data_IF_221132128395
#
_entry.id   IF_221132128395
#
_cell.length_a   1.000
_cell.length_b   1.000
_cell.length_c   1.000
_cell.angle_alpha   90.00
_cell.angle_beta   90.00
_cell.angle_gamma   90.00
#
_symmetry.space_group_name_H-M   'P 1'
#
loop_
_entity.id
_entity.type
_entity.pdbx_description
1 polymer ?
#
# COMPACT_ATOMS: atom_id res chain seq x y z
N UNK A 1 7.43 4.30 15.76
CA UNK A 1 7.75 5.37 14.78
C UNK A 1 9.04 5.50 15.35
N UNK A 2 9.82 6.02 14.14
CA UNK A 2 11.29 5.91 14.61
C UNK A 2 11.66 7.69 13.93
N UNK A 3 12.43 7.76 14.34
CA UNK A 3 13.26 9.54 13.90
C UNK A 3 14.21 9.15 13.89
N UNK A 4 15.54 9.02 12.60
CA UNK A 4 16.64 8.98 12.47
C UNK A 4 17.09 9.59 11.42
N UNK A 5 18.57 10.49 11.57
CA UNK A 5 19.15 11.48 10.74
C UNK A 5 20.20 10.43 9.95
N UNK A 6 20.33 10.70 8.71
CA UNK A 6 20.52 9.58 8.08
C UNK A 6 21.13 10.48 6.79
N UNK A 7 21.86 9.81 5.78
CA UNK A 7 21.89 10.30 4.30
C UNK A 7 21.29 9.42 3.41
N UNK A 8 20.82 9.87 2.76
CA UNK A 8 20.42 9.51 1.49
C UNK A 8 20.90 8.08 1.05
N UNK A 9 22.09 7.85 0.64
CA UNK A 9 22.67 6.68 0.74
C UNK A 9 22.11 5.50 1.82
N UNK A 10 22.59 6.34 3.32
CA UNK A 10 21.83 5.16 4.33
C UNK A 10 20.93 4.95 4.29
N UNK A 11 19.42 6.03 3.98
CA UNK A 11 18.47 6.00 3.61
C UNK A 11 18.43 4.52 2.43
N UNK A 12 18.80 4.58 1.76
CA UNK A 12 18.52 3.82 0.14
C UNK A 12 18.91 2.14 0.86
N UNK A 13 19.93 2.18 1.62
CA UNK A 13 20.19 0.59 2.13
C UNK A 13 20.00 0.73 3.17
N UNK A 14 19.11 1.52 4.22
CA UNK A 14 18.01 0.89 5.22
C UNK A 14 17.05 -0.06 4.45
N UNK A 15 16.00 1.24 4.10
CA UNK A 15 14.93 0.92 3.19
C UNK A 15 15.40 -0.11 2.21
N UNK A 16 16.37 -0.64 0.94
CA UNK A 16 16.42 -2.00 0.44
C UNK A 16 16.10 -3.10 1.36
N UNK A 17 17.12 -3.04 2.40
CA UNK A 17 16.99 -4.67 3.81
C UNK A 17 15.46 -4.69 4.36
N UNK A 18 14.24 -3.71 4.44
CA UNK A 18 13.33 -3.28 4.98
C UNK A 18 12.35 -3.91 4.11
N UNK A 19 12.74 -3.71 2.61
CA UNK A 19 11.74 -4.36 1.25
C UNK A 19 12.17 -5.68 1.51
N UNK A 20 13.13 -6.20 1.69
CA UNK A 20 13.16 -7.65 1.52
C UNK A 20 13.07 -8.20 2.86
N UNK A 21 13.02 -7.90 3.95
CA UNK A 21 12.49 -8.45 5.26
C UNK A 21 11.08 -8.23 5.44
N UNK A 22 10.44 -7.35 5.37
CA UNK A 22 9.15 -6.84 5.15
C UNK A 22 8.07 -8.83 4.43
N UNK A 23 6.97 -8.45 5.34
CA UNK A 23 6.20 -9.78 5.01
C UNK A 23 5.14 -9.45 3.29
N UNK A 24 5.48 -9.79 2.35
CA UNK A 24 4.81 -9.19 1.24
C UNK A 24 3.85 -10.07 0.67
N UNK A 25 2.57 -9.40 0.14
CA UNK A 25 1.74 -10.07 0.00
C UNK A 25 0.67 -9.50 -1.62
N UNK A 26 0.71 -10.34 -2.35
CA UNK A 26 -0.55 -9.33 -3.66
C UNK A 26 -1.52 -9.87 -3.63
N UNK A 27 -3.05 -9.15 -3.71
CA UNK A 27 -4.23 -9.77 -3.54
C UNK A 27 -4.59 -10.01 -5.25
N UNK A 28 -4.73 -10.93 -5.66
CA UNK A 28 -5.51 -11.33 -6.59
C UNK A 28 -6.92 -10.80 -7.30
N UNK A 29 -7.54 -10.59 -6.67
CA UNK A 29 -8.53 -9.63 -7.03
C UNK A 29 -8.56 -8.16 -7.48
N UNK A 30 -9.24 -7.76 -8.39
CA UNK A 30 -9.38 -5.96 -8.62
C UNK A 30 -10.12 -5.51 -7.02
N UNK A 31 -9.21 -4.61 -6.41
CA UNK A 31 -10.46 -3.51 -6.07
C UNK A 31 -10.88 -1.96 -6.47
N UNK A 32 -11.63 -1.69 -5.86
CA UNK A 32 -12.05 0.02 -6.38
C UNK A 32 -12.24 0.71 -4.87
N UNK A 33 -12.91 1.88 -5.12
CA UNK A 33 -13.44 2.86 -3.95
C UNK A 33 -14.86 2.79 -4.33
N UNK A 34 -15.73 2.55 -3.36
CA UNK A 34 -16.79 2.62 -3.12
C UNK A 34 -17.15 3.55 -2.64
N UNK A 35 -18.21 4.86 -2.64
CA UNK A 35 -18.53 5.72 -1.93
C UNK A 35 -19.83 5.69 -1.35
N UNK A 36 -19.87 6.38 -0.32
CA UNK A 36 -21.57 6.44 0.18
C UNK A 36 -21.42 7.78 1.01
N UNK A 37 -22.55 8.54 1.03
CA UNK A 37 -22.67 9.64 2.07
C UNK A 37 -22.44 9.21 2.96
N UNK A 38 -21.93 10.60 3.86
CA UNK A 38 -21.26 10.07 5.56
C UNK A 38 -22.93 9.77 6.64
N UNK A 39 -23.90 10.00 6.24
CA UNK A 39 -25.04 9.88 6.86
C UNK A 39 -25.37 8.42 6.42
N UNK A 40 -24.81 7.69 5.11
CA UNK A 40 -25.09 6.27 4.78
C UNK A 40 -24.16 5.54 5.30
N UNK A 41 -23.47 5.24 6.26
CA UNK A 41 -22.21 4.61 6.83
C UNK A 41 -22.85 3.66 7.27
N UNK A 42 -22.45 2.18 6.12
CA UNK A 42 -22.53 0.92 6.62
C UNK A 42 -21.12 0.20 7.18
N UNK A 43 -21.49 -1.07 7.73
CA UNK A 43 -19.98 -1.48 7.83
C UNK A 43 -19.74 -2.53 6.96
N UNK A 44 -19.12 -2.87 5.99
CA UNK A 44 -18.42 -4.08 5.01
C UNK A 44 -17.39 -4.73 5.49
N UNK A 45 -17.69 -5.68 5.28
CA UNK A 45 -16.57 -6.90 5.52
C UNK A 45 -15.84 -7.45 4.70
N UNK A 46 -16.11 -7.23 3.63
CA UNK A 46 -15.03 -7.10 2.16
C UNK A 46 -13.93 -5.94 2.50
N UNK A 47 -14.34 -4.92 3.05
CA UNK A 47 -13.24 -3.56 2.81
C UNK A 47 -11.84 -3.65 3.81
N UNK A 48 -10.89 -3.91 2.98
CA UNK A 48 -9.48 -3.66 3.28
C UNK A 48 -9.87 -2.17 4.50
N UNK A 49 -9.92 -1.29 3.58
CA UNK A 49 -10.05 0.36 4.10
C UNK A 49 -11.49 0.72 3.90
N UNK A 50 -11.49 1.54 5.21
CA UNK A 50 -12.67 2.79 5.02
C UNK A 50 -12.43 4.32 5.67
N UNK A 51 -12.28 4.85 4.83
CA UNK A 51 -11.72 6.49 4.73
C UNK A 51 -12.70 7.46 4.80
N UNK A 52 -12.93 8.45 6.09
CA UNK A 52 -14.01 9.57 6.03
C UNK A 52 -13.18 10.59 5.61
N UNK A 53 -13.67 11.84 4.79
CA UNK A 53 -13.98 13.23 4.76
C UNK A 53 -14.91 13.62 5.48
N UNK A 54 -15.13 15.29 4.63
CA UNK A 54 -16.14 16.20 5.39
C UNK A 54 -17.71 15.72 4.63
N UNK A 55 -17.65 14.78 2.87
CA UNK A 55 -18.95 14.64 2.35
C UNK A 55 -19.23 12.82 2.58
N UNK A 56 -17.99 11.95 2.42
CA UNK A 56 -18.13 10.74 1.69
C UNK A 56 -17.35 9.73 2.80
N UNK A 57 -17.91 8.29 3.21
CA UNK A 57 -17.30 7.04 3.72
C UNK A 57 -16.89 6.61 2.01
N UNK A 58 -15.42 6.29 1.95
CA UNK A 58 -15.13 5.77 0.94
C UNK A 58 -14.36 4.35 1.32
N UNK A 59 -14.51 3.29 0.70
CA UNK A 59 -14.65 2.31 1.05
C UNK A 59 -13.93 1.08 0.03
N UNK A 60 -12.58 1.10 0.29
CA UNK A 60 -11.37 -0.15 -0.74
C UNK A 60 -12.18 -1.43 -0.47
N UNK A 61 -13.21 -2.39 -1.51
CA UNK A 61 -13.62 -3.09 -1.76
C UNK A 61 -12.91 -3.85 -2.82
N UNK A 62 -13.58 -5.14 -2.93
CA UNK A 62 -12.98 -5.55 -4.22
C UNK A 62 -13.82 -5.70 -5.07
N UNK A 63 -13.93 -5.59 -6.52
CA UNK A 63 -14.32 -4.98 -7.80
C UNK A 63 -14.90 -5.95 -8.58
N UNK A 64 -16.30 -6.10 -9.21
CA UNK A 64 -16.66 -7.36 -10.22
C UNK A 64 -17.18 -6.32 -11.51
N UNK A 65 -16.55 -5.17 -11.52
CA UNK A 65 -17.06 -4.43 -12.79
C UNK A 65 -15.83 -3.98 -13.40
N UNK A 66 -15.76 -4.06 -15.14
CA UNK A 66 -14.69 -3.25 -15.23
C UNK A 66 -14.73 -1.90 -16.20
N UNK A 67 -16.01 -1.25 -15.44
CA UNK A 67 -16.28 -0.17 -15.92
C UNK A 67 -15.74 0.95 -14.77
N UNK A 68 -15.34 0.43 -13.65
CA UNK A 68 -14.70 1.15 -12.49
C UNK A 68 -13.45 1.17 -12.45
N UNK A 69 -12.68 2.17 -11.93
CA UNK A 69 -11.17 2.61 -11.93
C UNK A 69 -10.57 1.43 -10.78
N UNK A 70 -10.21 0.17 -11.54
CA UNK A 70 -9.64 -0.86 -10.76
C UNK A 70 -8.19 -0.62 -10.07
N UNK A 71 -7.99 -1.36 -8.84
CA UNK A 71 -6.79 -1.19 -8.78
C UNK A 71 -5.91 -2.49 -8.62
N UNK A 72 -4.71 -3.23 -8.34
CA UNK A 72 -4.46 -4.26 -8.25
C UNK A 72 -3.49 -3.73 -6.59
N UNK A 73 -3.97 -4.27 -5.86
CA UNK A 73 -3.20 -3.93 -4.22
C UNK A 73 -2.25 -5.16 -4.09
N UNK A 74 -1.68 -4.61 -3.09
CA UNK A 74 -0.20 -5.73 -2.64
C UNK A 74 0.04 -4.69 -1.03
N UNK A 75 0.43 -5.74 -0.09
CA UNK A 75 0.81 -5.56 1.03
C UNK A 75 2.10 -5.74 1.68
N UNK A 76 2.88 -4.70 2.45
CA UNK A 76 3.82 -5.00 3.42
C UNK A 76 3.51 -5.04 5.09
N UNK A 77 3.85 -6.27 5.91
CA UNK A 77 3.99 -6.01 6.97
C UNK A 77 5.15 -6.18 7.81
N UNK A 78 5.41 -5.29 8.43
CA UNK A 78 6.53 -4.75 8.93
C UNK A 78 6.56 -5.11 10.62
N UNK A 79 7.53 -5.88 10.73
CA UNK A 79 7.29 -6.54 12.23
C UNK A 79 7.80 -5.53 13.27
N UNK A 80 7.43 -5.63 14.68
CA UNK A 80 8.19 -4.74 15.71
C UNK A 80 9.72 -4.82 15.75
N UNK A 81 10.16 -3.76 15.41
CA UNK A 81 11.74 -3.18 15.54
C UNK A 81 12.06 -2.89 14.30
N UNK A 82 11.50 -3.45 13.28
CA UNK A 82 11.93 -2.66 11.99
C UNK A 82 11.93 -1.43 11.61
N UNK A 83 12.86 -0.38 11.37
CA UNK A 83 12.68 0.75 11.27
C UNK A 83 12.43 0.84 9.54
N UNK A 84 10.92 1.16 9.22
CA UNK A 84 10.62 1.49 8.17
C UNK A 84 10.74 3.04 7.63
N UNK A 85 11.21 3.95 8.50
CA UNK A 85 11.05 5.28 8.05
C UNK A 85 11.27 6.00 6.91
N UNK A 86 10.12 6.33 6.27
CA UNK A 86 10.76 6.71 4.75
C UNK A 86 10.27 5.74 3.47
N UNK A 87 9.95 4.58 4.25
CA UNK A 87 9.37 3.29 3.52
C UNK A 87 8.45 4.08 2.02
N UNK A 88 7.59 4.56 2.74
CA UNK A 88 6.35 4.92 1.46
C UNK A 88 6.92 5.90 0.14
N UNK A 89 7.60 7.07 0.82
CA UNK A 89 8.38 8.08 -0.07
C UNK A 89 9.32 7.42 -1.04
N UNK A 90 10.18 6.75 -0.47
CA UNK A 90 10.97 6.03 -1.12
C UNK A 90 10.63 5.22 -1.93
N UNK A 91 9.43 4.20 -1.97
CA UNK A 91 9.07 3.08 -2.70
C UNK A 91 7.81 3.87 -3.76
N UNK A 92 7.60 4.50 -3.36
CA UNK A 92 6.39 5.62 -4.48
C UNK A 92 6.99 6.09 -4.99
N UNK A 93 8.22 6.65 -5.13
CA UNK A 93 9.19 7.55 -5.68
C UNK A 93 9.80 6.16 -6.69
N UNK A 94 10.84 5.46 -6.61
CA UNK A 94 11.04 4.48 -7.54
C UNK A 94 10.28 4.07 -8.19
N UNK A 95 8.91 3.92 -8.09
CA UNK A 95 7.81 3.22 -8.85
C UNK A 95 7.60 4.40 -9.96
N UNK A 96 7.36 5.21 -9.51
CA UNK A 96 7.00 6.38 -9.90
C UNK A 96 7.96 6.82 -11.15
N UNK A 97 9.44 6.47 -10.84
CA UNK A 97 10.39 6.75 -11.96
C UNK A 97 10.71 5.83 -12.97
N UNK A 98 10.60 4.78 -12.28
CA UNK A 98 10.65 3.14 -13.30
C UNK A 98 9.21 3.04 -14.19
N UNK A 99 7.75 3.44 -13.77
CA UNK A 99 7.16 3.17 -14.46
C UNK A 99 5.77 4.28 -14.84
N UNK A 100 6.53 5.15 -14.12
CA UNK A 100 5.53 6.81 -14.73
C UNK A 100 4.35 6.43 -13.74
N UNK A 101 3.83 5.76 -12.80
CA UNK A 101 2.70 5.48 -12.52
C UNK A 101 2.87 6.18 -10.78
N UNK A 102 1.27 6.54 -10.44
CA UNK A 102 1.09 7.04 -9.19
C UNK A 102 0.31 6.20 -8.55
N UNK A 103 0.69 5.86 -7.44
CA UNK A 103 0.03 4.57 -6.44
C UNK A 103 -0.67 5.77 -5.18
N UNK A 104 -1.53 4.75 -4.53
CA UNK A 104 -2.22 5.59 -3.34
C UNK A 104 -2.06 4.64 -2.25
N UNK A 105 -1.57 4.86 -0.72
CA UNK A 105 -1.44 3.95 0.44
C UNK A 105 -2.32 4.07 1.23
N UNK A 106 -2.79 2.70 2.03
CA UNK A 106 -3.44 2.64 3.55
C UNK A 106 -2.09 2.37 4.21
N UNK A 107 -2.41 2.82 5.57
CA UNK A 107 -1.19 2.10 6.61
C UNK A 107 -2.03 1.82 7.68
N UNK A 108 -2.10 0.86 8.66
CA UNK A 108 -2.48 0.28 9.19
C UNK A 108 -1.46 -0.13 10.50
N UNK A 109 -1.76 -0.32 11.78
CA UNK A 109 -1.15 -1.42 13.03
C UNK A 109 -1.86 -2.28 13.03
N UNK A 110 -1.36 -3.17 13.17
CA UNK A 110 -1.83 -4.74 13.78
C UNK A 110 -0.91 -5.01 15.51
N UNK A 111 -1.17 -4.88 16.80
CA UNK A 111 -0.98 -5.16 17.62
C UNK A 111 -0.86 -6.66 18.27
N UNK A 112 -2.36 -7.52 17.44
CA UNK A 112 -2.10 -8.98 17.71
C UNK A 112 -0.75 -9.88 17.07
N UNK A 113 -0.45 -9.17 15.78
CA UNK A 113 0.68 -9.99 15.48
C UNK A 113 1.87 -9.16 15.20
N UNK A 114 1.87 -8.28 15.91
CA UNK A 114 3.13 -6.98 15.97
C UNK A 114 3.53 -6.48 14.64
N UNK A 115 3.52 -5.08 15.30
CA UNK A 115 4.48 -4.20 13.19
C UNK A 115 2.95 -3.25 13.19
N UNK A 116 3.25 -2.93 12.15
CA UNK A 116 2.54 -1.73 11.42
C UNK A 116 2.33 -2.69 9.81
N UNK A 117 1.40 -2.37 9.31
CA UNK A 117 1.17 -2.76 8.00
C UNK A 117 0.75 -1.75 6.58
N UNK A 118 0.83 -1.58 5.24
CA UNK A 118 0.47 -0.63 4.33
C UNK A 118 -0.03 -2.33 2.99
N UNK A 119 -1.37 -1.28 3.30
CA UNK A 119 -1.61 -1.81 1.59
C UNK A 119 -1.49 -0.37 0.70
N UNK A 120 -1.18 -1.32 -0.39
CA UNK A 120 -0.85 -0.56 -1.72
C UNK A 120 -1.36 -0.35 -3.11
N UNK A 121 -1.94 0.47 -3.44
CA UNK A 121 -2.93 0.31 -4.66
C UNK A 121 -2.12 1.08 -6.06
N UNK A 122 -2.29 0.07 -7.43
CA UNK A 122 -1.86 0.59 -8.46
C UNK A 122 -2.75 0.53 -9.42
N UNK A 123 -2.33 1.51 -10.44
CA UNK A 123 -3.69 1.17 -11.41
C UNK A 123 -3.66 -0.63 -12.09
N UNK A 124 -4.82 -0.94 -12.16
CA UNK A 124 -4.60 -2.74 -12.43
C UNK A 124 -4.44 -3.10 -13.77
N UNK A 125 -4.27 -2.30 -14.58
CA UNK A 125 -3.56 -2.39 -15.99
C UNK A 125 -1.79 -2.90 -15.84
N UNK A 126 -1.46 -1.84 -14.70
CA UNK A 126 -0.06 -2.13 -14.54
C UNK A 126 0.44 -2.87 -13.56
N UNK A 127 -0.46 -3.55 -13.47
CA UNK A 127 -0.15 -4.35 -12.11
C UNK A 127 0.98 -5.80 -12.06
N UNK A 128 1.23 -6.43 -13.62
CA UNK A 128 2.23 -7.05 -13.64
C UNK A 128 3.70 -6.42 -13.85
N UNK A 129 3.75 -5.29 -14.59
CA UNK A 129 4.72 -4.62 -14.22
C UNK A 129 5.30 -4.22 -13.00
N UNK A 130 4.43 -3.59 -12.14
CA UNK A 130 4.59 -2.84 -10.38
C UNK A 130 5.51 -4.50 -10.01
N UNK A 131 4.61 -5.62 -10.19
CA UNK A 131 5.15 -6.99 -9.02
C UNK A 131 6.40 -7.20 -9.63
N UNK A 132 6.53 -7.20 -11.03
CA UNK A 132 7.90 -7.30 -11.67
C UNK A 132 9.10 -6.59 -11.02
N UNK A 133 9.02 -5.29 -11.11
CA UNK A 133 9.84 -4.22 -10.62
C UNK A 133 10.14 -4.51 -8.92
N UNK A 134 8.71 -4.89 -8.21
CA UNK A 134 8.94 -4.99 -6.77
C UNK A 134 9.96 -6.20 -6.40
N UNK A 135 9.58 -7.27 -7.50
CA UNK A 135 10.39 -8.63 -7.52
C UNK A 135 12.06 -8.24 -7.68
N UNK A 136 12.47 -7.43 -8.52
CA UNK A 136 13.66 -7.07 -9.04
C UNK A 136 14.59 -6.34 -7.64
N UNK A 137 13.71 -5.65 -7.04
CA UNK A 137 13.93 -4.54 -6.12
C UNK A 137 14.32 -5.69 -4.98
N UNK A 138 14.05 -7.37 -4.72
CA UNK A 138 14.15 -7.89 -3.65
C UNK A 138 15.06 -9.34 -3.68
N UNK A 139 15.73 -8.97 -5.10
CA UNK A 139 16.84 -9.89 -5.50
C UNK A 139 18.11 -9.49 -4.85
#
# INVERSE_FOLDING_TARGET
MYISNETKVQTEKRLSKVLKTATFKAFEEPYFFKETRITDFHFDPSAIAMVKDNEVWSYLIPSESDKTENFKIFSFHFKDGLDNSGFVGWLASKIKNELGSGLFVVCGQNSVRGGIFDYWGCPFEIADDVLEYLKKLTE
#
